data_IF_265173982071
#
_entry.id   IF_265173982071
#
_cell.length_a   1.000
_cell.length_b   1.000
_cell.length_c   1.000
_cell.angle_alpha   90.00
_cell.angle_beta   90.00
_cell.angle_gamma   90.00
#
_symmetry.space_group_name_H-M   'P 1'
#
loop_
_entity.id
_entity.type
_entity.pdbx_description
1 polymer ?
#
# COMPACT_ATOMS: atom_id res chain seq x y z
N UNK A 1 -0.28 -22.04 8.25
CA UNK A 1 -0.87 -20.41 8.21
C UNK A 1 -2.56 -20.59 7.70
N UNK A 2 -2.44 -20.16 6.50
CA UNK A 2 -3.76 -20.84 5.72
C UNK A 2 -4.81 -21.60 6.92
N UNK A 3 -4.24 -22.69 6.62
CA UNK A 3 -4.73 -23.52 7.80
C UNK A 3 -5.66 -23.12 8.99
N UNK A 4 -4.34 -22.43 9.85
CA UNK A 4 -4.78 -21.73 11.22
C UNK A 4 -6.13 -21.12 11.31
N UNK A 5 -5.70 -19.85 10.00
CA UNK A 5 -6.71 -18.60 9.47
C UNK A 5 -7.99 -19.31 9.63
N UNK A 6 -8.24 -20.52 8.50
CA UNK A 6 -9.52 -20.82 8.27
C UNK A 6 -10.31 -21.37 9.11
N UNK A 7 -9.03 -21.80 10.10
CA UNK A 7 -9.83 -22.60 11.72
C UNK A 7 -10.40 -21.34 12.99
N UNK A 8 -9.37 -20.44 12.44
CA UNK A 8 -9.68 -19.52 13.81
C UNK A 8 -10.47 -18.74 13.44
N UNK A 9 -10.64 -18.20 12.28
CA UNK A 9 -11.71 -16.81 12.33
C UNK A 9 -13.11 -17.01 12.39
N UNK A 10 -13.59 -18.35 11.96
CA UNK A 10 -15.22 -18.92 12.20
C UNK A 10 -15.29 -18.70 13.59
N UNK A 11 -14.68 -19.56 14.65
CA UNK A 11 -14.92 -19.71 15.77
C UNK A 11 -13.93 -18.34 16.67
N UNK A 12 -14.14 -17.21 16.58
CA UNK A 12 -13.51 -15.97 16.79
C UNK A 12 -15.02 -15.25 16.42
N UNK A 13 -15.50 -15.22 14.84
CA UNK A 13 -16.94 -14.80 14.61
C UNK A 13 -18.59 -15.05 15.54
N UNK A 14 -17.80 -16.42 16.22
CA UNK A 14 -18.92 -16.79 17.18
C UNK A 14 -19.14 -16.23 18.16
N UNK A 15 -18.05 -15.61 18.77
CA UNK A 15 -17.61 -14.71 20.38
C UNK A 15 -17.43 -13.18 20.21
N UNK A 16 -17.02 -12.95 19.15
CA UNK A 16 -17.04 -11.49 18.47
C UNK A 16 -17.94 -10.66 18.93
N UNK A 17 -18.25 -9.08 19.39
CA UNK A 17 -19.07 -8.42 18.81
C UNK A 17 -19.58 -8.44 17.46
N UNK A 18 -20.79 -8.13 17.32
CA UNK A 18 -21.19 -8.03 15.74
C UNK A 18 -20.76 -7.05 15.14
N UNK A 19 -20.01 -6.00 15.36
CA UNK A 19 -19.47 -4.55 15.35
C UNK A 19 -17.92 -4.56 15.60
N UNK A 20 -17.64 -6.03 15.37
CA UNK A 20 -15.79 -6.24 15.49
C UNK A 20 -15.16 -5.79 14.71
N UNK A 21 -14.06 -5.30 14.56
CA UNK A 21 -12.86 -4.90 13.24
C UNK A 21 -11.59 -6.01 13.60
N UNK A 22 -11.36 -6.91 12.20
CA UNK A 22 -10.40 -7.99 12.36
C UNK A 22 -8.98 -6.93 11.90
N UNK A 23 -8.05 -7.05 12.57
CA UNK A 23 -6.06 -6.16 11.79
C UNK A 23 -5.83 -6.96 11.91
N UNK A 24 -5.17 -8.09 11.03
CA UNK A 24 -4.21 -8.98 10.54
C UNK A 24 -3.08 -8.48 10.44
N UNK A 25 -2.27 -8.55 11.23
CA UNK A 25 -0.70 -8.36 11.26
C UNK A 25 0.22 -9.72 10.81
N UNK A 26 -0.25 -10.61 10.77
CA UNK A 26 0.47 -12.54 10.83
C UNK A 26 1.33 -12.11 8.96
N UNK A 27 2.34 -12.17 8.98
CA UNK A 27 2.80 -12.35 7.40
C UNK A 27 2.69 -14.01 6.73
N UNK A 28 2.09 -14.10 5.38
CA UNK A 28 2.03 -12.39 4.21
C UNK A 28 0.83 -11.72 4.90
N UNK A 29 0.73 -10.94 5.35
CA UNK A 29 -0.56 -10.27 5.72
C UNK A 29 -1.94 -10.04 4.78
N UNK A 30 -1.21 -9.01 3.66
CA UNK A 30 -1.90 -9.16 2.08
C UNK A 30 -2.98 -9.97 2.22
N UNK A 31 -2.27 -11.42 1.78
CA UNK A 31 -2.73 -12.82 1.30
C UNK A 31 -3.61 -13.19 2.24
N UNK A 32 -3.18 -13.08 3.64
CA UNK A 32 -3.92 -13.86 4.43
C UNK A 32 -5.56 -12.94 4.59
N UNK A 33 -5.28 -11.36 4.69
CA UNK A 33 -6.76 -10.77 4.76
C UNK A 33 -7.60 -11.19 3.62
N UNK A 34 -7.54 -11.40 2.26
CA UNK A 34 -8.33 -12.05 1.19
C UNK A 34 -8.83 -13.38 1.45
N UNK A 35 -8.02 -14.37 1.53
CA UNK A 35 -8.53 -15.66 2.66
C UNK A 35 -9.47 -15.43 3.62
N UNK A 36 -8.98 -14.49 4.86
CA UNK A 36 -9.81 -14.13 5.81
C UNK A 36 -10.72 -13.09 5.15
N UNK A 37 -10.88 -12.83 4.82
CA UNK A 37 -12.39 -12.51 3.50
C UNK A 37 -13.02 -13.65 3.10
N UNK A 38 -12.86 -13.82 2.38
CA UNK A 38 -13.66 -15.39 1.76
C UNK A 38 -13.93 -16.00 2.81
N UNK A 39 -13.35 -16.42 3.65
CA UNK A 39 -13.85 -17.42 5.02
C UNK A 39 -14.40 -16.76 6.03
N UNK A 40 -14.65 -15.48 6.09
CA UNK A 40 -15.42 -15.14 7.01
C UNK A 40 -16.92 -14.05 6.63
N UNK A 41 -16.61 -13.63 5.28
CA UNK A 41 -18.06 -13.33 4.63
C UNK A 41 -18.16 -11.56 4.93
N UNK A 42 -17.25 -10.81 5.96
CA UNK A 42 -16.57 -9.58 6.33
C UNK A 42 -16.58 -8.80 5.30
N UNK A 43 -17.19 -7.75 5.40
CA UNK A 43 -16.99 -6.62 4.31
C UNK A 43 -15.34 -6.02 4.70
N UNK A 44 -14.87 -5.11 3.39
CA UNK A 44 -13.58 -4.85 3.45
C UNK A 44 -13.59 -3.64 4.74
N UNK A 45 -14.02 -2.89 5.04
CA UNK A 45 -14.15 -2.27 6.57
C UNK A 45 -14.50 -2.93 7.02
N UNK A 46 -14.50 -4.30 7.73
CA UNK A 46 -14.65 -4.73 8.87
C UNK A 46 -13.08 -6.16 8.92
N UNK A 47 -12.34 -6.16 7.82
CA UNK A 47 -11.29 -6.96 7.71
C UNK A 47 -9.91 -6.37 6.85
N UNK A 48 -9.35 -6.20 7.58
CA UNK A 48 -7.97 -5.35 6.54
C UNK A 48 -6.74 -6.19 7.47
N UNK A 49 -5.44 -6.01 6.62
CA UNK A 49 -3.94 -5.96 7.33
C UNK A 49 -3.37 -4.58 7.73
N UNK A 50 -2.58 -4.78 8.84
CA UNK A 50 -1.79 -3.65 9.02
C UNK A 50 -0.98 -3.02 7.75
N UNK A 51 -0.81 -3.64 6.87
CA UNK A 51 -0.50 -3.82 5.56
C UNK A 51 0.91 -3.34 5.28
N UNK A 52 1.24 -1.61 5.14
CA UNK A 52 2.86 -1.24 4.94
C UNK A 52 2.48 -0.23 5.79
N UNK A 53 1.99 0.25 7.30
CA UNK A 53 2.43 1.43 7.48
C UNK A 53 3.92 0.99 9.08
N UNK A 54 4.48 -0.06 9.26
CA UNK A 54 5.38 0.15 9.80
C UNK A 54 6.70 0.92 8.73
N UNK A 55 6.30 -0.25 7.35
CA UNK A 55 7.32 0.33 6.91
C UNK A 55 7.75 1.60 6.01
N UNK A 56 6.36 2.53 6.41
CA UNK A 56 5.89 3.89 5.71
C UNK A 56 6.23 5.19 6.62
N UNK A 57 6.17 4.52 7.86
CA UNK A 57 6.33 5.16 9.19
C UNK A 57 8.88 4.85 9.16
N UNK A 58 9.02 3.95 9.19
CA UNK A 58 10.11 3.80 9.29
C UNK A 58 11.11 4.74 7.55
N UNK A 59 10.40 4.46 6.61
CA UNK A 59 10.62 5.53 5.51
C UNK A 59 10.86 6.93 5.53
N UNK A 60 9.37 7.39 6.61
CA UNK A 60 9.18 8.74 6.58
C UNK A 60 10.38 9.13 8.15
N UNK A 61 10.65 8.25 8.92
CA UNK A 61 12.02 8.46 9.71
C UNK A 61 13.19 8.73 9.08
N UNK A 62 13.24 7.85 7.56
CA UNK A 62 14.85 8.14 7.54
C UNK A 62 14.81 9.16 6.41
N UNK A 63 13.63 9.89 6.06
CA UNK A 63 13.79 10.71 5.08
C UNK A 63 13.79 12.20 6.04
N UNK A 64 13.29 11.87 7.38
CA UNK A 64 12.87 13.49 8.18
C UNK A 64 14.47 13.63 8.16
N UNK A 65 15.53 12.46 8.69
CA UNK A 65 16.90 12.53 9.39
C UNK A 65 17.93 13.43 7.82
N UNK A 66 17.56 12.56 6.76
CA UNK A 66 17.91 13.01 5.51
C UNK A 66 17.79 14.54 4.98
N UNK A 67 16.65 15.04 5.77
CA UNK A 67 16.48 16.16 5.25
C UNK A 67 16.19 17.41 6.12
N UNK A 68 17.17 16.97 7.47
CA UNK A 68 17.24 17.61 8.76
C UNK A 68 16.34 18.31 9.09
N UNK A 69 14.59 17.48 9.25
CA UNK A 69 13.12 17.96 9.46
C UNK A 69 12.69 17.05 10.69
N UNK A 70 11.67 17.76 11.21
CA UNK A 70 10.72 16.82 11.73
C UNK A 70 9.94 15.45 11.62
N UNK A 71 9.73 14.31 12.04
CA UNK A 71 8.56 13.32 10.96
C UNK A 71 7.60 13.78 10.62
N UNK A 72 7.04 14.76 11.24
CA UNK A 72 5.36 15.04 10.91
C UNK A 72 5.76 15.97 9.74
N UNK A 73 6.66 16.48 9.23
CA UNK A 73 6.79 17.45 8.04
C UNK A 73 7.44 16.45 7.04
N UNK A 74 7.62 15.43 7.22
CA UNK A 74 7.76 14.46 6.01
C UNK A 74 6.78 13.59 5.79
N UNK A 75 5.90 13.45 4.59
CA UNK A 75 4.88 12.98 3.90
C UNK A 75 4.76 12.06 3.15
N UNK A 76 4.81 10.68 3.00
CA UNK A 76 4.77 9.91 1.51
C UNK A 76 3.86 8.87 2.14
N UNK A 77 3.39 8.45 0.73
CA UNK A 77 2.25 6.50 0.99
C UNK A 77 3.22 6.12 0.43
N UNK A 78 3.32 4.47 0.33
CA UNK A 78 3.59 3.90 -0.31
C UNK A 78 2.94 2.93 -0.83
N UNK A 79 2.92 2.01 -2.11
CA UNK A 79 1.88 1.44 -2.79
C UNK A 79 2.81 0.20 -3.21
N UNK A 80 1.88 -1.22 -3.20
CA UNK A 80 2.23 -1.89 -3.36
C UNK A 80 2.53 -2.26 -5.32
N UNK A 81 3.53 -2.80 -5.62
CA UNK A 81 3.82 -3.15 -7.26
C UNK A 81 4.24 -4.70 -7.55
N UNK A 82 2.98 -5.34 -7.70
CA UNK A 82 3.20 -6.82 -7.59
C UNK A 82 3.83 -7.59 -6.64
N UNK A 83 5.32 -7.77 -5.78
CA UNK A 83 5.73 -8.51 -4.78
C UNK A 83 6.23 -7.71 -4.01
N UNK A 84 6.95 -6.42 -4.61
CA UNK A 84 7.39 -5.33 -3.77
C UNK A 84 6.66 -4.41 -3.61
N UNK A 85 7.02 -3.51 -2.37
CA UNK A 85 6.50 -2.32 -1.85
C UNK A 85 7.51 -1.04 -2.32
N UNK A 86 6.34 -0.15 -3.39
CA UNK A 86 7.40 1.14 -3.97
C UNK A 86 6.83 2.23 -3.39
N UNK A 87 7.88 3.04 -3.38
CA UNK A 87 7.36 4.44 -2.88
C UNK A 87 6.92 5.30 -3.94
N UNK A 88 5.72 6.55 -3.54
CA UNK A 88 5.86 6.99 -4.69
C UNK A 88 6.48 8.30 -4.69
N UNK A 89 7.85 8.34 -4.77
CA UNK A 89 8.79 9.71 -5.07
C UNK A 89 7.66 11.09 -5.72
N UNK A 90 7.28 11.11 -6.74
CA UNK A 90 6.44 12.01 -7.28
C UNK A 90 5.08 12.65 -6.13
N UNK A 91 4.65 11.87 -5.38
CA UNK A 91 3.71 12.41 -4.52
C UNK A 91 4.22 12.40 -3.03
N UNK A 92 5.47 12.11 -2.44
CA UNK A 92 6.20 12.67 -1.40
C UNK A 92 6.66 13.97 -1.39
N UNK A 93 6.15 14.49 0.15
CA UNK A 93 6.84 15.73 0.63
C UNK A 93 7.49 15.94 1.46
N UNK A 94 8.46 17.26 1.48
CA UNK A 94 8.43 17.51 3.15
C UNK A 94 8.08 18.87 3.19
N UNK A 95 6.64 19.18 4.28
CA UNK A 95 5.62 19.68 4.51
C UNK A 95 4.97 20.09 3.14
N UNK A 96 4.89 21.57 2.84
CA UNK A 96 4.36 22.12 1.51
C UNK A 96 4.91 21.42 -0.18
N UNK A 97 6.67 21.18 0.29
CA UNK A 97 7.70 21.25 -1.14
C UNK A 97 8.14 19.58 -1.65
N UNK A 98 7.79 19.47 -2.31
CA UNK A 98 8.10 17.69 -2.93
C UNK A 98 9.55 17.77 -2.74
N UNK A 99 9.73 16.50 -2.32
CA UNK A 99 10.54 15.98 -1.69
C UNK A 99 12.17 15.99 -2.64
N UNK A 100 12.05 16.45 -3.97
CA UNK A 100 13.31 16.30 -4.91
C UNK A 100 13.48 17.97 -5.02
N UNK A 101 12.45 18.88 -4.45
CA UNK A 101 12.85 19.92 -4.85
C UNK A 101 13.06 20.41 -3.09
N UNK A 102 12.54 19.84 -1.99
CA UNK A 102 13.33 20.32 -0.96
C UNK A 102 15.25 20.53 -0.98
N UNK A 103 15.20 21.74 0.01
CA UNK A 103 16.57 21.81 0.02
C UNK A 103 16.70 22.10 1.69
N UNK A 104 17.22 20.86 1.92
CA UNK A 104 17.86 20.91 3.35
C UNK A 104 18.67 21.83 4.24
N UNK A 105 18.72 22.88 5.60
CA UNK A 105 18.89 23.69 5.74
C UNK A 105 20.50 23.51 6.60
N UNK A 106 20.57 22.73 6.38
CA UNK A 106 22.38 22.60 6.90
C UNK A 106 23.17 22.40 5.96
N UNK A 107 22.62 22.32 4.56
CA UNK A 107 23.60 22.55 3.54
C UNK A 107 24.03 21.29 2.55
N UNK A 108 23.52 20.35 3.18
CA UNK A 108 23.09 18.84 2.69
C UNK A 108 22.76 19.11 1.21
N UNK A 109 23.23 17.83 0.13
CA UNK A 109 22.60 18.18 -1.35
C UNK A 109 21.16 17.86 -1.05
N UNK A 110 20.38 18.27 -2.18
CA UNK A 110 18.95 18.08 -2.49
C UNK A 110 19.07 16.59 -2.59
N UNK A 111 17.33 15.57 -2.73
CA UNK A 111 17.41 14.51 -2.55
C UNK A 111 17.70 14.17 -4.13
N UNK A 112 18.16 12.78 -4.42
CA UNK A 112 18.08 12.25 -5.98
C UNK A 112 17.08 11.07 -6.01
N UNK A 113 16.80 10.87 -7.34
CA UNK A 113 16.29 9.49 -7.27
C UNK A 113 16.46 8.17 -6.62
N UNK A 114 18.19 8.40 -7.37
CA UNK A 114 18.53 7.06 -6.83
C UNK A 114 19.05 7.10 -4.99
N UNK A 115 19.12 7.93 -4.27
CA UNK A 115 19.59 7.80 -3.51
C UNK A 115 17.97 7.32 -2.36
N UNK A 116 17.06 7.81 -3.10
CA UNK A 116 15.77 7.89 -2.29
C UNK A 116 15.47 6.46 -2.49
N UNK A 117 15.69 5.54 -3.61
CA UNK A 117 15.50 3.99 -4.09
C UNK A 117 16.40 3.36 -3.01
N UNK A 118 18.01 4.14 -2.83
CA UNK A 118 18.57 3.14 -1.64
C UNK A 118 18.11 3.23 -0.46
N UNK A 119 17.79 4.70 0.21
CA UNK A 119 17.36 4.57 1.30
C UNK A 119 15.87 3.39 1.71
N UNK A 120 15.02 3.45 0.59
CA UNK A 120 13.76 2.34 0.85
C UNK A 120 14.45 1.45 0.42
N UNK A 121 15.21 0.75 -0.39
CA UNK A 121 15.87 -0.70 -0.24
C UNK A 121 16.38 -1.08 1.36
N UNK A 122 17.19 0.06 1.79
CA UNK A 122 17.47 0.04 3.21
C UNK A 122 16.47 -0.44 4.01
N UNK A 123 15.60 0.70 4.01
CA UNK A 123 13.65 0.50 4.90
C UNK A 123 13.15 -1.03 4.77
N UNK A 124 13.62 -1.55 3.56
CA UNK A 124 12.96 -2.78 3.41
C UNK A 124 14.15 -4.01 4.06
N UNK A 125 14.99 -3.78 3.88
CA UNK A 125 15.86 -4.72 4.18
C UNK A 125 16.68 -4.72 5.80
N UNK A 126 16.33 -3.33 6.66
CA UNK A 126 16.11 -3.33 7.87
C UNK A 126 15.34 -4.52 8.43
N UNK A 127 14.29 -5.18 8.04
CA UNK A 127 14.01 -6.27 8.54
C UNK A 127 15.13 -7.58 9.00
N UNK A 128 16.57 -7.88 7.91
CA UNK A 128 16.80 -8.80 7.75
C UNK A 128 18.09 -8.54 8.67
N UNK A 129 18.55 -7.21 9.00
CA UNK A 129 19.93 -7.06 9.79
C UNK A 129 19.07 -6.90 11.57
N UNK A 130 18.01 -6.56 11.93
CA UNK A 130 17.14 -6.61 13.23
C UNK A 130 16.95 -7.89 13.78
N UNK A 131 16.43 -9.07 12.90
CA UNK A 131 16.29 -10.41 13.29
C UNK A 131 17.63 -11.15 13.66
N UNK A 132 19.22 -11.32 12.90
CA UNK A 132 19.84 -12.16 13.45
C UNK A 132 20.64 -11.49 14.76
N UNK A 133 20.03 -10.07 14.85
CA UNK A 133 20.67 -9.03 16.27
C UNK A 133 19.79 -9.24 17.92
N UNK A 134 18.75 -9.73 17.36
CA UNK A 134 17.71 -9.34 18.33
C UNK A 134 16.29 -10.77 18.34
N UNK A 135 16.71 -11.85 17.51
CA UNK A 135 15.33 -13.08 17.02
C UNK A 135 14.06 -12.48 16.11
N UNK A 136 13.78 -11.24 16.73
CA UNK A 136 12.47 -11.05 15.80
C UNK A 136 12.13 -9.51 15.76
N UNK A 137 11.12 -9.27 15.21
CA UNK A 137 11.20 -7.85 14.99
C UNK A 137 9.74 -7.07 15.13
N UNK A 138 9.15 -7.38 17.08
CA UNK A 138 8.02 -7.49 17.73
C UNK A 138 7.57 -6.10 18.17
N UNK A 139 8.85 -4.94 18.33
CA UNK A 139 8.26 -3.84 19.57
C UNK A 139 7.55 -2.74 18.05
N UNK A 140 8.36 -2.85 16.80
CA UNK A 140 7.80 -1.59 15.75
C UNK A 140 7.03 -2.01 15.30
N UNK A 141 6.22 -3.45 15.16
CA UNK A 141 5.16 -4.22 14.46
C UNK A 141 4.04 -3.65 15.54
N UNK A 142 4.30 -4.25 16.88
CA UNK A 142 3.75 -3.59 17.66
C UNK A 142 2.56 -2.43 17.96
N UNK A 143 3.61 -1.41 18.16
CA UNK A 143 3.67 -0.15 18.10
C UNK A 143 2.56 0.32 17.07
N UNK A 144 3.17 0.32 15.55
CA UNK A 144 2.30 0.53 14.31
C UNK A 144 1.12 -0.46 14.42
N UNK A 145 1.20 -1.28 15.32
CA UNK A 145 -0.66 -2.12 15.10
C UNK A 145 -1.63 -1.15 15.97
N UNK A 146 -0.83 -0.59 17.32
CA UNK A 146 -1.20 -0.48 18.49
C UNK A 146 -1.94 1.08 18.20
N UNK A 147 -1.13 1.85 17.08
CA UNK A 147 -1.56 3.48 16.10
C UNK A 147 -2.37 3.11 15.31
N UNK A 148 -2.89 1.79 14.92
CA UNK A 148 -3.40 1.16 13.81
C UNK A 148 -5.52 1.12 14.83
N UNK A 149 -5.04 0.40 16.02
CA UNK A 149 -6.48 0.34 16.76
C UNK A 149 -6.48 1.61 17.40
N UNK A 150 -5.75 2.68 18.06
CA UNK A 150 -6.13 4.04 18.66
C UNK A 150 -6.85 4.77 17.56
N UNK A 151 -6.55 4.49 15.95
CA UNK A 151 -7.25 5.23 15.10
C UNK A 151 -8.81 4.94 14.57
N UNK A 152 -9.21 3.71 15.23
CA UNK A 152 -10.37 2.67 14.92
C UNK A 152 -11.26 3.22 16.30
N UNK A 153 -10.39 3.25 17.39
CA UNK A 153 -10.98 3.24 18.63
C UNK A 153 -11.41 4.45 19.44
N UNK A 154 -10.39 5.51 18.09
CA UNK A 154 -11.05 7.64 19.22
C UNK A 154 -10.92 7.96 17.52
N UNK A 155 -11.78 7.08 16.80
CA UNK A 155 -12.55 7.36 15.50
C UNK A 155 -11.65 8.70 15.33
N UNK A 156 -10.56 8.43 14.85
CA UNK A 156 -9.68 9.63 14.62
C UNK A 156 -9.38 10.01 12.58
N UNK A 157 -10.09 9.36 12.24
CA UNK A 157 -10.36 9.42 10.42
C UNK A 157 -8.98 9.91 10.12
N UNK A 158 -8.13 8.67 10.63
CA UNK A 158 -6.65 9.17 9.81
C UNK A 158 -6.43 7.89 8.93
N UNK A 159 -5.66 8.87 7.96
CA UNK A 159 -5.48 7.73 6.48
C UNK A 159 -4.15 7.11 7.06
N UNK A 160 -4.16 6.16 6.85
CA UNK A 160 -2.68 4.98 7.17
C UNK A 160 -2.59 3.80 5.85
N UNK A 161 -1.96 3.81 5.15
CA UNK A 161 -1.64 2.86 4.60
C UNK A 161 -1.81 1.11 4.32
N UNK A 162 -2.71 0.97 5.09
CA UNK A 162 -3.56 -0.53 5.38
C UNK A 162 -3.64 -1.35 4.12
N UNK A 163 -3.73 -2.27 4.27
CA UNK A 163 -4.32 -3.36 2.79
C UNK A 163 -5.62 -3.85 3.26
N UNK A 164 -6.89 -3.49 2.54
CA UNK A 164 -7.97 -4.87 2.46
C UNK A 164 -8.04 -5.49 1.52
N UNK A 165 -9.12 -6.45 1.80
CA UNK A 165 -9.48 -7.69 0.99
C UNK A 165 -10.49 -7.11 -0.67
N UNK A 166 -9.29 -7.63 -1.72
CA UNK A 166 -10.56 -7.24 -2.99
C UNK A 166 -11.76 -6.80 -2.82
N UNK A 167 -12.11 -5.58 -3.05
CA UNK A 167 -14.17 -5.74 -4.02
C UNK A 167 -13.65 -6.37 -5.08
N UNK A 168 -14.61 -7.19 -5.43
CA UNK A 168 -14.78 -7.96 -6.77
C UNK A 168 -15.76 -6.46 -7.43
N UNK A 169 -15.25 -5.77 -8.05
CA UNK A 169 -15.77 -4.29 -8.58
C UNK A 169 -16.69 -4.57 -9.81
N UNK A 170 -17.75 -4.48 -10.32
CA UNK A 170 -18.54 -3.99 -11.33
C UNK A 170 -19.13 -2.62 -10.82
N UNK A 171 -18.65 -1.53 -11.15
CA UNK A 171 -19.66 -0.51 -11.20
C UNK A 171 -19.99 0.71 -10.39
N UNK A 172 -19.55 0.21 -9.38
CA UNK A 172 -19.88 1.39 -7.88
C UNK A 172 -18.55 1.68 -6.91
N UNK A 173 -17.79 2.76 -6.83
CA UNK A 173 -17.10 3.39 -5.96
C UNK A 173 -18.51 4.13 -4.83
N UNK A 174 -18.15 3.02 -3.68
CA UNK A 174 -18.86 3.31 -2.88
C UNK A 174 -17.67 3.75 -1.47
N UNK A 175 -18.26 4.70 -0.94
CA UNK A 175 -17.18 5.48 -0.22
C UNK A 175 -17.54 4.68 1.49
N UNK A 176 -15.84 4.34 1.73
CA UNK A 176 -15.70 3.30 3.01
C UNK A 176 -16.45 4.35 4.39
N UNK A 177 -16.85 4.39 5.30
CA UNK A 177 -17.60 5.14 5.96
C UNK A 177 -16.56 5.06 7.23
N UNK A 178 -15.67 4.37 7.47
CA UNK A 178 -14.76 4.35 8.37
C UNK A 178 -13.24 5.07 8.50
N UNK A 179 -13.30 5.85 9.20
CA UNK A 179 -12.23 6.86 8.62
C UNK A 179 -11.01 6.35 8.69
N UNK A 180 -10.08 5.32 8.40
CA UNK A 180 -8.96 4.75 8.28
C UNK A 180 -9.72 4.54 6.56
N UNK A 181 -9.24 5.43 5.60
CA UNK A 181 -9.52 5.17 4.26
C UNK A 181 -8.74 4.29 4.08
N UNK A 182 -8.61 3.03 3.39
CA UNK A 182 -7.92 1.82 2.79
C UNK A 182 -7.28 2.88 1.42
N UNK A 183 -5.81 2.85 1.00
CA UNK A 183 -6.01 3.38 0.15
C UNK A 183 -5.10 1.88 -0.68
N UNK A 184 -6.21 1.35 -1.00
CA UNK A 184 -6.05 0.02 -1.47
C UNK A 184 -5.14 -0.03 -3.09
N UNK A 185 -5.02 -1.20 -2.94
CA UNK A 185 -4.12 -1.51 -4.33
C UNK A 185 -5.14 -1.64 -5.17
N UNK A 186 -5.23 -0.93 -6.51
CA UNK A 186 -5.43 -1.41 -7.26
C UNK A 186 -4.64 -1.43 -8.67
N UNK A 187 -4.36 -2.66 -9.20
CA UNK A 187 -3.42 -2.85 -10.41
C UNK A 187 -3.33 -1.95 -11.20
N UNK A 188 -2.85 -0.79 -12.15
CA UNK A 188 -3.00 -0.06 -13.10
C UNK A 188 -3.42 -1.44 -14.49
N UNK A 189 -4.29 -0.67 -14.80
CA UNK A 189 -4.83 -1.87 -16.29
C UNK A 189 -4.02 -1.26 -17.52
N UNK A 190 -3.31 -2.40 -17.73
CA UNK A 190 -2.31 -2.72 -18.80
C UNK A 190 -2.87 -2.11 -20.05
N UNK A 191 -1.74 -0.57 -20.35
CA UNK A 191 -2.36 -0.01 -21.82
C UNK A 191 -1.49 -1.10 -22.80
N UNK A 192 -1.65 -2.16 -22.94
CA UNK A 192 -1.40 -2.96 -24.02
C UNK A 192 -1.77 -4.27 -24.88
N UNK A 193 -3.08 -3.44 -24.78
CA UNK A 193 -4.28 -4.49 -25.97
C UNK A 193 -5.28 -4.01 -25.88
N UNK A 194 -5.51 -2.80 -26.59
CA UNK A 194 -6.45 -2.21 -27.81
C UNK A 194 -5.70 -1.38 -29.04
N UNK A 195 -5.04 -2.46 -29.92
CA UNK A 195 -5.22 -1.98 -31.39
C UNK A 195 -6.77 -2.57 -32.01
N UNK A 196 -7.44 -1.80 -32.46
CA UNK A 196 -9.14 -2.41 -33.43
C UNK A 196 -8.17 -2.48 -34.65
N UNK A 197 -8.22 -3.45 -35.13
CA UNK A 197 -7.94 -4.18 -36.64
C UNK A 197 -8.97 -3.47 -37.40
N UNK A 198 -8.17 -2.55 -38.06
CA UNK A 198 -8.11 -2.54 -39.61
C UNK A 198 -9.01 -3.47 -40.29
N UNK A 199 -10.52 -3.52 -40.99
CA UNK A 199 -11.10 -4.13 -41.60
C UNK A 199 -10.04 -3.90 -42.90
N UNK A 200 -9.62 -5.54 -43.90
CA UNK A 200 -9.16 -5.77 -45.49
C UNK A 200 -10.44 -4.99 -46.26
N UNK A 201 -10.35 -3.33 -46.60
CA UNK A 201 -11.13 -3.82 -47.93
C UNK A 201 -10.06 -3.53 -49.45
N UNK A 202 -10.36 -4.79 -50.28
CA UNK A 202 -9.85 -5.59 -51.55
C UNK A 202 -10.45 -3.90 -52.51
N UNK A 203 -9.81 -3.51 -53.25
CA UNK A 203 -10.12 -2.98 -54.62
C UNK A 203 -8.89 -2.81 -55.26
N UNK A 204 -9.56 -3.27 -56.59
CA UNK A 204 -8.68 -4.33 -57.83
C UNK A 204 -8.21 -3.34 -58.65
N UNK A 205 -6.93 -2.59 -58.94
CA UNK A 205 -6.53 -1.25 -59.61
C UNK A 205 -6.97 -1.92 -61.59
N UNK A 206 -7.53 -1.59 -62.25
CA UNK A 206 -7.84 -2.03 -63.87
C UNK A 206 -7.67 -0.79 -64.39
N UNK A 207 -7.16 -0.80 -65.04
CA UNK A 207 -6.69 0.26 -66.25
C UNK A 207 -5.91 -0.59 -67.64
N UNK A 208 -5.76 0.13 -68.57
CA UNK A 208 -5.75 1.81 -69.01
C UNK A 208 -7.48 1.69 -69.78
N UNK A 209 -7.37 2.30 -71.05
CA UNK A 209 -6.56 3.31 -71.75
C UNK A 209 -6.74 4.96 -71.98
N UNK A 210 -5.46 5.52 -72.55
CA UNK A 210 -5.72 6.84 -72.69
C UNK A 210 -6.08 7.04 -74.41
N UNK A 211 -7.02 8.19 -74.88
CA UNK A 211 -6.41 8.59 -76.29
C UNK A 211 -5.05 9.40 -76.43
#
# INVERSE_FOLDING_TARGET
>A
MNAILRRMLPELLEVAPKNCVYVIVTNPCDVLTVIGQEVTGLPPERIFASGTVLDTSRLRWKLAQRGSVDLERARLHRRRARRHRVPHWSRATIGTVPILDWQPLDGQPKFTVDELDRIAVDVRDAAYTVIPGKGATNYAIGLSSARIVEAILGDQHAVMPVSAGAERLPGRRRRCPLGALPSSTAAAPDRSSRRPSRPTSSHSSTAPPTP
#
